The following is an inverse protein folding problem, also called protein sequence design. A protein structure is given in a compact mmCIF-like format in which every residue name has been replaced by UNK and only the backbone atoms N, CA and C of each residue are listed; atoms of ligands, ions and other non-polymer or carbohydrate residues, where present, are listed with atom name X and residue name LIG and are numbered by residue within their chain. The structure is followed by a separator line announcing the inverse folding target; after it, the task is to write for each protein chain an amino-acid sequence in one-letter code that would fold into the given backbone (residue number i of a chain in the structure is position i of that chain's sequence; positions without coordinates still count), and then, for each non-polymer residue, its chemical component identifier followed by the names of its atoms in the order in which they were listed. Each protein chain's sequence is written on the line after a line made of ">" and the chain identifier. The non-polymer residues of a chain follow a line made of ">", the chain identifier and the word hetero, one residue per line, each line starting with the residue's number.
data_IF_788184582663
#
_entry.id   IF_788184582663
#
_cell.length_a   1.000
_cell.length_b   1.000
_cell.length_c   1.000
_cell.angle_alpha   90.00
_cell.angle_beta   90.00
_cell.angle_gamma   90.00
#
_symmetry.space_group_name_H-M   'P 1'
#
loop_
_entity.id
_entity.type
_entity.pdbx_description
1 polymer ?
#
# COMPACT_ATOMS: atom_id res chain seq x y z
N UNK A 1 -1.80 -17.31 -3.58
CA UNK A 1 -1.92 -16.16 -3.09
C UNK A 1 -1.28 -15.84 -1.69
N UNK A 2 -0.60 -14.95 -1.36
CA UNK A 2 -0.53 -14.44 0.30
C UNK A 2 -1.12 -13.60 0.77
N UNK A 3 -1.54 -13.93 2.39
CA UNK A 3 -2.09 -13.13 2.64
C UNK A 3 -1.37 -12.19 3.96
N UNK A 4 -0.18 -11.07 4.02
CA UNK A 4 0.35 -10.06 5.01
C UNK A 4 -0.84 -9.68 5.48
N UNK A 5 -0.23 -9.14 6.67
CA UNK A 5 -0.49 -8.06 7.55
C UNK A 5 -0.35 -6.65 6.92
N UNK A 6 -1.07 -5.78 6.33
CA UNK A 6 -0.63 -4.43 5.49
C UNK A 6 -0.87 -3.02 7.10
N UNK A 7 0.00 -2.12 6.47
CA UNK A 7 -0.07 -1.69 7.52
C UNK A 7 -0.22 -0.35 6.80
N UNK A 8 -1.88 0.63 6.79
CA UNK A 8 -2.28 2.18 5.88
C UNK A 8 -2.16 3.21 7.66
N UNK A 9 -1.81 4.38 6.74
CA UNK A 9 -2.60 5.10 7.80
C UNK A 9 -3.76 5.53 8.15
N UNK A 10 -3.94 5.66 9.67
CA UNK A 10 -5.41 6.67 10.12
C UNK A 10 -6.47 6.94 8.67
N UNK A 11 -5.66 7.78 8.20
CA UNK A 11 -6.56 8.45 7.18
C UNK A 11 -6.77 7.91 6.12
N UNK A 12 -5.77 6.66 5.53
CA UNK A 12 -6.38 6.06 4.68
C UNK A 12 -7.05 5.16 4.63
N UNK A 13 -6.95 4.36 6.23
CA UNK A 13 -7.69 3.74 6.39
C UNK A 13 -9.56 4.02 6.72
N UNK A 14 -9.88 5.38 7.09
CA UNK A 14 -11.07 6.04 7.42
C UNK A 14 -11.79 6.01 5.58
N UNK A 15 -10.76 6.77 4.54
CA UNK A 15 -11.00 6.64 3.47
C UNK A 15 -11.51 5.02 2.72
N UNK A 16 -10.83 4.24 2.79
CA UNK A 16 -10.91 2.63 2.40
C UNK A 16 -12.11 2.44 2.70
N UNK A 17 -12.47 2.31 4.36
CA UNK A 17 -13.43 2.26 4.79
C UNK A 17 -14.81 3.35 4.23
N UNK A 18 -14.94 4.29 4.21
CA UNK A 18 -16.12 4.89 2.88
C UNK A 18 -15.85 4.44 1.88
N UNK A 19 -14.97 3.75 1.27
CA UNK A 19 -15.30 3.71 -0.37
C UNK A 19 -15.82 2.25 -0.10
N UNK A 20 -15.35 1.29 0.74
CA UNK A 20 -15.85 0.33 1.46
C UNK A 20 -17.17 0.20 1.10
N UNK A 21 -17.85 1.11 2.42
CA UNK A 21 -19.82 1.24 2.97
C UNK A 21 -20.31 1.67 1.38
N UNK A 22 -19.70 2.40 0.33
CA UNK A 22 -20.00 3.01 -1.00
C UNK A 22 -20.34 1.59 -1.93
N UNK A 23 -19.29 1.30 -1.83
CA UNK A 23 -18.90 -0.04 -3.15
C UNK A 23 -19.65 -1.98 -2.52
N UNK A 24 -19.43 -1.60 -1.72
CA UNK A 24 -19.79 -3.14 -0.79
C UNK A 24 -18.35 -4.26 -0.69
N UNK A 25 -17.31 -3.26 -1.54
CA UNK A 25 -16.28 -4.56 -1.30
C UNK A 25 -15.22 -4.56 -0.31
N UNK A 26 -14.57 -5.82 -0.33
CA UNK A 26 -14.06 -5.96 1.00
C UNK A 26 -12.52 -4.67 1.01
N UNK A 27 -12.36 -4.69 2.46
CA UNK A 27 -11.06 -3.99 2.29
C UNK A 27 -9.48 -4.21 1.80
N UNK A 28 -9.84 -5.40 1.92
CA UNK A 28 -8.84 -6.46 1.14
C UNK A 28 -8.83 -6.38 -0.34
N UNK A 29 -9.53 -6.53 -0.73
CA UNK A 29 -9.85 -6.38 -2.26
C UNK A 29 -9.24 -4.85 -2.97
N UNK A 30 -9.71 -3.89 -2.18
CA UNK A 30 -9.55 -2.98 -2.76
C UNK A 30 -8.36 -2.03 -2.64
N UNK A 31 -6.81 -2.83 -1.28
CA UNK A 31 -6.27 -2.75 -1.34
C UNK A 31 -5.14 -3.73 -2.01
N UNK A 32 -6.08 -4.80 -2.34
CA UNK A 32 -5.16 -5.77 -3.59
C UNK A 32 -5.29 -5.21 -5.01
N UNK A 33 -6.30 -4.33 -5.18
CA UNK A 33 -6.47 -3.65 -7.10
C UNK A 33 -5.78 -2.37 -6.65
N UNK A 34 -6.01 -1.51 -5.60
CA UNK A 34 -4.44 -0.04 -5.33
C UNK A 34 -3.30 -0.93 -5.66
N UNK A 35 -2.89 -1.84 -5.20
CA UNK A 35 -1.42 -2.34 -5.18
C UNK A 35 -0.84 -3.10 -6.53
N UNK A 36 -1.83 -3.31 -7.19
CA UNK A 36 -2.30 -4.19 -8.49
C UNK A 36 -2.04 -3.18 -9.61
N UNK A 37 -2.94 -2.52 -9.40
CA UNK A 37 -2.39 -0.85 -10.64
C UNK A 37 -1.02 -0.43 -10.11
N UNK A 38 -1.16 0.26 -8.66
CA UNK A 38 0.51 0.88 -8.48
C UNK A 38 1.73 -0.33 -9.20
N UNK A 39 1.72 -1.66 -9.13
CA UNK A 39 2.90 -2.40 -9.33
C UNK A 39 2.96 -2.33 -11.10
N UNK A 40 1.44 -2.56 -11.55
CA UNK A 40 1.98 -2.36 -13.22
C UNK A 40 1.90 -1.07 -13.49
N UNK A 41 2.19 0.25 -13.21
CA UNK A 41 2.91 1.47 -13.53
C UNK A 41 4.18 1.08 -13.76
N UNK A 42 4.66 0.97 -15.04
CA UNK A 42 6.17 0.62 -15.25
C UNK A 42 6.93 1.56 -14.78
N UNK A 43 6.67 3.15 -14.37
CA UNK A 43 7.41 4.15 -14.04
C UNK A 43 7.61 4.33 -12.49
N UNK A 44 9.02 3.15 -11.81
CA UNK A 44 9.69 3.26 -10.67
C UNK A 44 10.36 3.86 -11.07
N UNK A 45 10.75 5.26 -10.80
CA UNK A 45 12.08 5.69 -10.44
C UNK A 45 13.10 5.18 -9.00
N UNK A 46 14.30 4.83 -9.56
CA UNK A 46 14.83 4.27 -8.76
C UNK A 46 15.24 5.32 -7.10
N UNK A 47 14.37 5.80 -6.75
CA UNK A 47 14.62 6.69 -5.68
C UNK A 47 15.30 6.12 -4.66
N UNK A 48 16.54 6.50 -4.27
CA UNK A 48 17.27 5.71 -3.49
C UNK A 48 17.01 6.66 -2.23
N UNK A 49 15.78 6.58 -1.29
CA UNK A 49 15.65 6.92 -0.15
C UNK A 49 15.52 6.33 0.77
N UNK A 50 16.08 5.92 1.51
CA UNK A 50 16.47 4.90 2.87
C UNK A 50 14.98 5.38 3.78
N UNK A 51 14.11 4.24 3.90
CA UNK A 51 12.58 4.53 4.46
C UNK A 51 12.98 4.28 5.48
N UNK A 52 13.71 5.11 6.82
CA UNK A 52 14.09 5.42 7.86
C UNK A 52 12.47 5.63 8.28
N UNK A 53 11.66 4.42 8.20
CA UNK A 53 10.39 5.21 9.50
C UNK A 53 10.43 5.09 10.77
N UNK A 54 10.33 6.27 11.50
CA UNK A 54 9.98 6.25 13.17
C UNK A 54 9.91 5.55 13.47
N UNK A 55 10.88 4.85 14.81
CA UNK A 55 9.98 4.12 15.85
C UNK A 55 8.95 5.18 16.49
N UNK A 56 7.52 5.30 16.34
CA UNK A 56 6.74 6.51 16.76
C UNK A 56 5.47 6.21 16.59
N UNK A 57 4.57 5.77 17.74
CA UNK A 57 3.31 5.83 17.71
C UNK A 57 2.17 5.07 16.82
N UNK A 58 2.26 4.18 17.24
CA UNK A 58 1.17 2.78 16.97
C UNK A 58 -0.41 3.47 17.12
N UNK A 59 -0.67 4.74 17.59
CA UNK A 59 -1.53 5.42 17.18
C UNK A 59 -2.17 5.75 15.26
N UNK A 60 -1.01 6.30 14.76
CA UNK A 60 -1.33 6.54 13.79
C UNK A 60 -1.54 5.53 12.51
N UNK A 61 -1.50 4.45 12.42
CA UNK A 61 -1.93 3.46 11.74
C UNK A 61 -2.45 2.12 11.96
N UNK A 62 -3.08 1.36 11.13
CA UNK A 62 -3.98 0.50 11.19
C UNK A 62 -3.35 -0.88 10.75
N UNK A 63 -3.15 -1.97 11.03
CA UNK A 63 -3.00 -3.10 10.22
C UNK A 63 -4.09 -4.07 9.91
N UNK A 64 -4.28 -4.13 8.23
CA UNK A 64 -5.27 -4.53 7.84
C UNK A 64 -4.90 -5.57 6.80
N UNK A 65 -5.90 -6.70 6.97
CA UNK A 65 -5.33 -8.82 6.54
C UNK A 65 -5.67 -8.16 4.91
N UNK A 66 -4.52 -8.25 3.49
CA UNK A 66 -4.59 -7.95 2.69
C UNK A 66 -4.63 -9.82 1.64
N UNK A 67 -5.18 -10.23 0.61
CA UNK A 67 -4.64 -10.72 -0.09
C UNK A 67 -4.26 -10.54 -1.40
N UNK A 68 -3.14 -10.67 -1.40
CA UNK A 68 -1.84 -10.41 -2.79
C UNK A 68 -2.14 -11.95 -3.81
N UNK A 69 -1.92 -11.44 -4.93
CA UNK A 69 -1.16 -12.57 -6.44
C UNK A 69 0.50 -12.38 -5.79
N UNK A 70 0.79 -13.74 -5.91
CA UNK A 70 2.36 -14.24 -5.85
C UNK A 70 2.95 -13.05 -6.45
N UNK A 71 2.55 -13.01 -7.69
CA UNK A 71 3.29 -11.89 -8.45
C UNK A 71 3.29 -10.78 -8.80
N UNK A 72 2.20 -10.09 -7.67
CA UNK A 72 2.06 -8.80 -7.69
C UNK A 72 2.79 -8.29 -6.11
N UNK A 73 3.00 -9.52 -5.05
CA UNK A 73 3.47 -9.12 -3.80
C UNK A 73 5.15 -9.48 -4.28
N UNK A 74 5.66 -10.45 -5.45
CA UNK A 74 7.00 -10.21 -5.38
C UNK A 74 7.77 -9.34 -5.98
N UNK A 75 6.79 -8.87 -7.13
CA UNK A 75 7.46 -7.40 -7.63
C UNK A 75 7.47 -6.41 -6.38
N UNK A 76 6.56 -6.11 -5.88
CA UNK A 76 6.32 -5.09 -4.57
C UNK A 76 7.62 -5.16 -4.44
N UNK A 77 7.95 -6.86 -3.59
CA UNK A 77 9.75 -6.79 -3.24
C UNK A 77 10.78 -6.44 -4.31
N UNK A 78 10.22 -6.70 -5.15
CA UNK A 78 11.80 -6.27 -5.98
C UNK A 78 11.74 -4.20 -6.40
N UNK A 79 10.53 -3.70 -6.46
CA UNK A 79 10.73 -2.73 -6.06
C UNK A 79 11.20 -2.22 -4.93
N UNK A 80 10.71 -2.72 -3.72
CA UNK A 80 11.42 -2.15 -1.99
C UNK A 80 12.46 -2.57 -2.58
N UNK A 81 13.26 -3.87 -3.35
CA UNK A 81 14.88 -3.73 -3.16
C UNK A 81 15.55 -2.78 -4.02
N UNK A 82 14.82 -2.43 -4.97
CA UNK A 82 15.11 -1.64 -6.55
C UNK A 82 15.72 0.09 -5.92
N UNK A 83 14.51 0.19 -4.92
CA UNK A 83 14.10 1.71 -4.56
C UNK A 83 14.75 1.85 -3.05
N UNK A 84 15.08 0.88 -2.55
CA UNK A 84 15.76 0.73 -1.14
C UNK A 84 13.92 1.54 -0.43
N UNK A 85 12.86 1.39 -0.67
CA UNK A 85 11.85 1.64 0.43
C UNK A 85 11.32 0.67 0.63
N UNK A 86 10.19 0.88 2.26
CA UNK A 86 10.10 -0.79 2.56
C UNK A 86 9.01 -0.56 2.18
N UNK A 87 8.57 -2.08 1.89
CA UNK A 87 6.92 -2.36 1.64
C UNK A 87 5.88 -2.09 2.03
N UNK A 88 5.85 -1.72 3.09
CA UNK A 88 4.60 -0.86 3.82
C UNK A 88 4.87 0.84 3.28
N UNK A 89 5.58 1.16 3.03
CA UNK A 89 5.87 2.77 2.38
C UNK A 89 5.50 2.53 1.01
N UNK A 90 5.58 1.57 0.05
CA UNK A 90 4.72 1.24 -1.08
C UNK A 90 3.65 0.81 -1.10
N UNK A 91 2.81 0.39 -0.58
CA UNK A 91 1.71 -0.02 0.04
C UNK A 91 1.18 1.38 -0.12
N UNK A 92 1.46 2.28 0.98
CA UNK A 92 0.93 3.64 1.08
C UNK A 92 0.44 4.22 0.10
N UNK A 93 1.42 4.26 -0.28
CA UNK A 93 1.73 5.09 -1.98
C UNK A 93 0.61 4.42 -3.01
N UNK A 94 0.74 3.29 -3.17
CA UNK A 94 -0.30 2.62 -3.89
C UNK A 94 -2.21 2.78 -3.54
N UNK A 95 -2.22 3.00 -2.06
CA UNK A 95 -3.36 3.91 -1.77
C UNK A 95 -3.75 5.00 -1.93
N UNK A 96 -2.77 5.81 -1.47
CA UNK A 96 -2.87 7.14 -1.90
C UNK A 96 -3.33 7.32 -3.24
N UNK A 97 -2.13 6.62 -4.39
CA UNK A 97 -2.74 6.85 -5.74
C UNK A 97 -3.99 6.25 -5.91
N UNK A 98 -4.28 5.24 -5.06
CA UNK A 98 -5.72 4.86 -5.63
C UNK A 98 -6.66 5.57 -5.68
N UNK A 99 -7.02 6.15 -4.14
CA UNK A 99 -7.73 6.98 -3.47
C UNK A 99 -7.80 8.48 -4.12
N UNK A 100 -6.66 8.69 -5.13
CA UNK A 100 -6.71 10.39 -6.12
C UNK A 100 -6.17 11.34 -4.94
N UNK A 101 -5.42 10.58 -4.11
CA UNK A 101 -4.39 11.77 -2.94
C UNK A 101 -3.06 11.69 -4.00
N UNK A 102 -2.91 12.88 -4.59
CA UNK A 102 -1.68 13.32 -4.73
C UNK A 102 -1.16 13.68 -3.69
N UNK A 103 0.35 12.98 -3.47
CA UNK A 103 1.28 13.85 -2.46
C UNK A 103 1.55 15.08 -2.74
N UNK A 104 1.04 16.11 -1.92
CA UNK A 104 1.66 17.26 -1.45
C UNK A 104 2.57 17.55 -0.70
#
# INVERSE_FOLDING_TARGET
>A
MVRPWVEVSLSQYQELKKLREETNRPLSEIIREAVSKFVRKKDFPASTTASYLPKGTRDKYKSVSAYFHRSDWNLLAIISKETGRCKTRLIREAVDQYLGRRCS
#
